data_IF_552808226499
#
_entry.id   IF_552808226499
#
_cell.length_a   1.000
_cell.length_b   1.000
_cell.length_c   1.000
_cell.angle_alpha   90.00
_cell.angle_beta   90.00
_cell.angle_gamma   90.00
#
_symmetry.space_group_name_H-M   'P 1'
#
loop_
_entity.id
_entity.type
_entity.pdbx_description
1 polymer ?
#
# COMPACT_ATOMS: atom_id res chain seq x y z
N UNK A 1 -12.16 -7.31 -3.74
CA UNK A 1 -11.43 -7.72 -5.11
C UNK A 1 -10.11 -7.36 -4.42
N UNK A 2 -9.05 -8.70 -4.63
CA UNK A 2 -8.06 -8.29 -3.95
C UNK A 2 -6.92 -7.48 -5.09
N UNK A 3 -6.25 -6.44 -4.95
CA UNK A 3 -5.70 -5.92 -5.74
C UNK A 3 -3.95 -5.38 -4.77
N UNK A 4 -3.26 -5.69 -5.90
CA UNK A 4 -2.07 -5.17 -5.96
C UNK A 4 -0.87 -3.93 -6.70
N UNK A 5 -0.65 -3.17 -5.79
CA UNK A 5 -0.39 -1.91 -6.67
C UNK A 5 1.67 -2.02 -6.22
N UNK A 6 1.89 -1.78 -7.47
CA UNK A 6 3.44 -2.12 -7.80
C UNK A 6 3.76 -0.66 -7.82
N UNK A 7 4.66 0.23 -6.97
CA UNK A 7 5.55 1.23 -7.65
C UNK A 7 4.60 2.47 -7.17
N UNK A 8 4.20 2.64 -5.83
CA UNK A 8 3.35 3.54 -5.05
C UNK A 8 3.44 5.00 -5.48
N UNK A 9 4.62 5.47 -5.50
CA UNK A 9 4.45 6.78 -5.48
C UNK A 9 2.79 7.78 -4.93
N UNK A 10 3.23 8.90 -5.67
CA UNK A 10 1.93 9.63 -5.33
C UNK A 10 0.81 9.52 -6.19
N UNK A 11 0.85 9.08 -7.32
CA UNK A 11 -0.58 8.31 -8.23
C UNK A 11 -0.83 7.35 -7.28
N UNK A 12 -0.17 6.43 -7.09
CA UNK A 12 -0.21 4.84 -6.81
C UNK A 12 -0.93 4.89 -5.36
N UNK A 13 -0.19 5.86 -4.67
CA UNK A 13 -1.24 6.60 -3.16
C UNK A 13 -2.33 6.67 -3.45
N UNK A 14 -2.80 7.62 -4.42
CA UNK A 14 -4.04 8.08 -4.08
C UNK A 14 -5.13 7.10 -4.96
N UNK A 15 -4.65 6.17 -6.11
CA UNK A 15 -5.37 5.12 -6.23
C UNK A 15 -5.44 4.08 -5.06
N UNK A 16 -4.36 3.87 -4.38
CA UNK A 16 -4.43 3.18 -3.16
C UNK A 16 -5.83 3.63 -2.44
N UNK A 17 -6.00 4.70 -1.69
CA UNK A 17 -6.72 5.16 -1.11
C UNK A 17 -8.18 5.39 -1.46
N UNK A 18 -8.79 5.75 -3.22
CA UNK A 18 -9.55 5.23 -3.48
C UNK A 18 -10.37 3.86 -3.54
N UNK A 19 -9.59 2.72 -3.68
CA UNK A 19 -9.65 1.77 -3.72
C UNK A 19 -9.98 1.20 -3.00
N UNK A 20 -9.31 1.33 -1.45
CA UNK A 20 -9.22 0.86 0.02
C UNK A 20 -11.12 1.53 0.12
N UNK A 21 -11.32 2.89 -0.34
CA UNK A 21 -12.86 3.12 0.18
C UNK A 21 -14.12 2.66 -0.30
N UNK A 22 -13.46 1.89 -1.60
CA UNK A 22 -14.44 0.87 -2.38
C UNK A 22 -14.63 -0.23 -1.52
N UNK A 23 -13.68 -0.93 -0.61
CA UNK A 23 -14.09 -1.89 -0.03
C UNK A 23 -13.20 -2.94 -0.63
N UNK A 24 -12.40 -2.89 -1.29
CA UNK A 24 -11.59 -3.59 -1.69
C UNK A 24 -9.99 -3.87 -0.63
N UNK A 25 -9.34 -5.27 -0.66
CA UNK A 25 -8.22 -5.84 -0.33
C UNK A 25 -6.93 -5.11 -0.99
N UNK A 26 -6.47 -4.24 0.15
CA UNK A 26 -5.10 -3.73 -1.06
C UNK A 26 -3.74 -4.24 -0.41
N UNK A 27 -2.70 -4.49 -1.56
CA UNK A 27 -1.67 -5.05 -1.43
C UNK A 27 -0.63 -3.93 -1.89
N UNK A 28 0.11 -2.96 -0.89
CA UNK A 28 1.15 -2.34 -1.77
C UNK A 28 2.59 -2.67 -1.88
N UNK A 29 3.10 -2.38 -3.27
CA UNK A 29 4.80 -3.26 -3.00
C UNK A 29 5.71 -1.68 -3.37
N UNK A 30 6.67 -1.54 -2.80
CA UNK A 30 7.03 -0.06 -2.96
C UNK A 30 8.77 -0.44 -2.58
N UNK A 31 9.77 0.26 -3.30
CA UNK A 31 10.94 -0.31 -2.97
C UNK A 31 11.12 0.83 -2.01
N UNK A 32 10.49 1.50 -1.48
CA UNK A 32 10.69 3.00 -0.53
C UNK A 32 10.07 2.43 0.42
N UNK A 33 11.02 2.24 1.28
CA UNK A 33 9.78 1.46 2.75
C UNK A 33 9.30 2.36 3.51
N UNK A 34 10.05 4.38 2.94
CA UNK A 34 8.61 4.93 4.05
C UNK A 34 7.48 5.41 3.13
N UNK A 35 7.86 5.11 2.12
CA UNK A 35 6.21 5.08 1.04
C UNK A 35 5.22 3.82 1.39
N UNK A 36 6.06 2.68 1.82
CA UNK A 36 4.78 1.83 2.06
C UNK A 36 4.45 1.96 3.45
N UNK A 37 5.05 2.23 4.25
CA UNK A 37 5.15 2.93 5.48
C UNK A 37 4.23 4.24 6.33
N UNK A 38 4.34 4.99 5.05
CA UNK A 38 3.67 6.22 5.08
C UNK A 38 2.10 5.74 4.57
N UNK A 39 1.53 4.60 3.75
CA UNK A 39 0.27 4.33 3.18
C UNK A 39 -0.08 3.45 4.28
N UNK A 40 0.54 2.25 5.37
CA UNK A 40 0.05 1.14 5.62
C UNK A 40 -0.31 2.43 6.88
N UNK A 41 0.20 3.02 7.52
CA UNK A 41 -0.13 4.02 8.63
C UNK A 41 -1.46 4.63 7.84
N UNK A 42 -1.64 5.14 7.08
CA UNK A 42 -3.17 5.50 6.90
C UNK A 42 -4.07 5.14 6.26
N UNK A 43 -3.77 4.30 5.32
CA UNK A 43 -5.10 3.57 5.35
C UNK A 43 -4.72 2.03 5.63
N UNK A 44 -5.54 0.97 6.21
CA UNK A 44 -5.23 -0.52 6.38
C UNK A 44 -5.16 -1.29 5.20
N UNK A 45 -4.03 -1.31 4.85
CA UNK A 45 -3.75 -2.10 3.69
C UNK A 45 -2.76 -3.14 4.27
N UNK A 46 -1.85 -4.36 3.80
CA UNK A 46 -1.00 -4.32 3.61
C UNK A 46 0.33 -3.87 2.36
N UNK A 47 1.62 -3.80 3.22
CA UNK A 47 2.89 -2.94 2.51
C UNK A 47 3.82 -4.12 2.24
N UNK A 48 4.49 -4.45 1.25
CA UNK A 48 5.45 -4.65 1.10
C UNK A 48 7.00 -3.91 0.56
N UNK A 49 7.98 -3.98 0.71
CA UNK A 49 9.17 -3.34 0.41
C UNK A 49 9.69 -4.08 -0.61
N UNK A 50 10.70 -3.45 -1.37
CA UNK A 50 11.25 -4.43 -2.18
C UNK A 50 12.70 -5.44 -2.00
N UNK A 51 12.94 -4.58 -0.13
CA UNK A 51 13.58 -5.92 0.41
C UNK A 51 12.55 -7.26 1.70
N UNK A 52 11.76 -7.24 0.75
CA UNK A 52 10.61 -8.32 1.26
C UNK A 52 10.72 -7.78 3.20
N UNK A 53 10.54 -6.81 3.53
CA UNK A 53 9.96 -6.34 4.65
C UNK A 53 8.19 -5.73 4.70
N UNK A 54 7.77 -6.41 5.49
CA UNK A 54 6.24 -6.26 5.19
C UNK A 54 5.64 -5.58 6.85
N UNK A 55 5.25 -4.39 6.01
CA UNK A 55 4.13 -3.54 6.75
C UNK A 55 2.75 -3.70 6.96
N UNK A 56 1.89 -3.81 8.11
CA UNK A 56 0.68 -4.04 8.41
C UNK A 56 0.38 -2.95 9.84
N UNK A 57 -0.93 -2.44 9.39
CA UNK A 57 -1.54 -1.33 10.20
C UNK A 57 -2.30 -2.52 11.19
N UNK A 58 -2.32 -2.59 12.07
CA UNK A 58 -3.26 -3.00 13.27
C UNK A 58 -4.24 -2.74 13.78
#
# INVERSE_FOLDING_TARGET
MKIIIVGCGKVGTTIAEELYHEGHDITVIDQNAATVQTITENIDVMGLTGNGAVYQVQ
#
